data_IF_874507726481
#
_entry.id   IF_874507726481
#
_cell.length_a   1.000
_cell.length_b   1.000
_cell.length_c   1.000
_cell.angle_alpha   90.00
_cell.angle_beta   90.00
_cell.angle_gamma   90.00
#
_symmetry.space_group_name_H-M   'P 1'
#
loop_
_entity.id
_entity.type
_entity.pdbx_description
1 polymer ?
#
# COMPACT_ATOMS: atom_id res chain seq x y z
N UNK A 1 42.33 31.95 -30.04
CA UNK A 1 41.22 31.63 -29.11
C UNK A 1 39.99 31.43 -29.44
N UNK A 2 39.24 29.68 -30.02
CA UNK A 2 38.27 29.73 -30.53
C UNK A 2 37.43 29.90 -29.17
N UNK A 3 36.48 30.88 -29.01
CA UNK A 3 35.45 31.08 -27.96
C UNK A 3 34.64 29.93 -27.84
N UNK A 4 34.19 29.11 -27.39
CA UNK A 4 33.27 27.58 -27.23
C UNK A 4 32.15 28.38 -26.96
N UNK A 5 31.34 28.69 -27.46
CA UNK A 5 29.59 29.46 -26.94
C UNK A 5 29.15 27.61 -27.15
N UNK A 6 29.35 27.13 -25.43
CA UNK A 6 28.27 26.51 -25.24
C UNK A 6 27.48 26.39 -24.75
N UNK A 7 26.00 26.71 -25.73
CA UNK A 7 24.58 27.27 -24.85
C UNK A 7 24.32 26.70 -23.96
N UNK A 8 24.25 27.50 -22.78
CA UNK A 8 23.67 27.28 -21.44
C UNK A 8 22.22 26.53 -21.53
N UNK A 9 21.37 26.47 -22.46
CA UNK A 9 20.21 25.88 -22.44
C UNK A 9 20.78 24.71 -22.33
N UNK A 10 21.66 23.71 -23.08
CA UNK A 10 21.82 22.31 -23.34
C UNK A 10 22.11 21.87 -21.36
N UNK A 11 21.90 22.58 -20.43
CA UNK A 11 22.00 21.48 -19.41
C UNK A 11 20.47 21.83 -18.41
N UNK A 12 19.46 22.32 -19.12
CA UNK A 12 18.29 22.23 -18.54
C UNK A 12 16.77 21.59 -18.44
N UNK A 13 17.22 20.11 -19.36
CA UNK A 13 15.99 19.02 -19.63
C UNK A 13 16.36 17.88 -19.33
N UNK A 14 17.31 17.40 -18.24
CA UNK A 14 17.33 16.18 -17.57
C UNK A 14 16.85 15.84 -16.54
N UNK A 15 16.13 16.48 -15.83
CA UNK A 15 15.11 16.09 -14.59
C UNK A 15 14.07 15.43 -14.94
N UNK A 16 14.55 14.14 -15.56
CA UNK A 16 13.25 13.28 -15.79
C UNK A 16 12.99 12.91 -14.56
N UNK A 17 11.56 12.70 -13.77
CA UNK A 17 11.60 12.34 -12.28
C UNK A 17 11.83 11.35 -12.15
N UNK A 18 12.99 11.26 -11.23
CA UNK A 18 12.93 10.44 -10.73
C UNK A 18 11.96 9.45 -9.63
N UNK A 19 11.34 8.54 -10.24
CA UNK A 19 10.34 7.69 -9.11
C UNK A 19 11.04 7.61 -8.06
N UNK A 20 10.46 8.35 -7.16
CA UNK A 20 10.97 8.21 -5.46
C UNK A 20 10.75 6.27 -5.58
N UNK A 21 11.60 5.78 -4.48
CA UNK A 21 11.59 4.28 -4.29
C UNK A 21 10.39 4.51 -3.41
N UNK A 22 9.37 3.34 -3.23
CA UNK A 22 8.53 3.02 -2.63
C UNK A 22 8.85 2.62 -1.38
N UNK A 23 8.26 2.77 0.16
CA UNK A 23 8.86 2.93 1.43
C UNK A 23 8.44 1.16 1.91
N UNK A 24 8.68 0.16 2.15
CA UNK A 24 8.24 -1.06 2.68
C UNK A 24 8.37 -1.35 3.95
N UNK A 25 7.61 -1.39 4.92
CA UNK A 25 7.82 -1.59 6.06
C UNK A 25 7.38 -3.63 5.94
N UNK A 26 9.12 -3.98 6.75
CA UNK A 26 8.84 -5.57 6.73
C UNK A 26 9.14 -5.89 7.91
N UNK A 27 7.60 -6.72 8.35
CA UNK A 27 7.68 -6.95 9.57
C UNK A 27 7.93 -9.08 9.55
N UNK A 28 8.39 -9.17 10.81
CA UNK A 28 8.89 -10.49 10.84
C UNK A 28 8.16 -11.28 12.13
N UNK A 29 7.59 -12.19 12.62
CA UNK A 29 7.20 -13.05 13.59
C UNK A 29 8.03 -14.06 13.83
N UNK A 30 7.94 -14.79 15.48
CA UNK A 30 8.58 -16.44 15.79
C UNK A 30 8.29 -17.18 15.08
N UNK A 31 8.88 -17.62 13.72
CA UNK A 31 8.98 -18.67 13.01
C UNK A 31 10.46 -19.35 12.63
N UNK A 32 10.48 -20.59 12.57
CA UNK A 32 11.91 -20.99 12.02
C UNK A 32 12.70 -20.44 10.63
N UNK A 33 11.51 -20.01 9.70
CA UNK A 33 11.97 -19.57 8.52
C UNK A 33 12.10 -18.03 8.43
N UNK A 34 12.63 -17.15 9.46
CA UNK A 34 13.21 -16.25 9.97
C UNK A 34 14.57 -15.97 9.82
N UNK A 35 15.14 -16.94 9.82
CA UNK A 35 16.80 -17.40 8.85
C UNK A 35 16.87 -16.91 7.26
N UNK A 36 15.56 -16.61 7.00
CA UNK A 36 15.24 -16.05 5.47
C UNK A 36 14.75 -14.33 5.68
N UNK A 37 14.93 -14.02 6.69
CA UNK A 37 15.05 -12.27 6.84
C UNK A 37 15.56 -11.41 6.15
N UNK A 38 17.21 -11.95 6.63
CA UNK A 38 17.85 -11.03 5.70
C UNK A 38 18.15 -10.93 4.60
N UNK A 39 18.00 -11.93 4.01
CA UNK A 39 17.51 -12.42 2.39
C UNK A 39 16.47 -11.77 1.99
N UNK A 40 15.56 -11.61 2.49
CA UNK A 40 14.16 -11.21 2.15
C UNK A 40 14.57 -9.32 2.05
N UNK A 41 15.02 -8.86 2.81
CA UNK A 41 15.81 -7.67 3.24
C UNK A 41 16.57 -7.09 1.91
N UNK A 42 17.41 -8.16 1.95
CA UNK A 42 18.54 -7.95 0.34
C UNK A 42 17.46 -7.72 -0.91
N UNK A 43 16.68 -8.09 -0.84
CA UNK A 43 15.85 -8.39 -2.32
C UNK A 43 14.88 -6.80 -2.23
N UNK A 44 14.36 -6.73 -1.12
CA UNK A 44 13.04 -5.73 -1.11
C UNK A 44 14.18 -4.21 -1.52
N UNK A 45 15.55 -3.95 -0.53
CA UNK A 45 16.58 -3.14 -1.05
C UNK A 45 16.92 -2.36 -2.48
N UNK A 46 16.85 -3.95 -3.16
CA UNK A 46 16.96 -3.56 -4.85
C UNK A 46 16.35 -2.25 -5.47
N UNK A 47 15.17 -2.18 -4.72
CA UNK A 47 13.80 -1.58 -5.56
C UNK A 47 13.67 -0.34 -4.60
N UNK A 48 13.21 -0.88 -3.21
CA UNK A 48 12.40 -0.34 -2.63
C UNK A 48 13.53 0.34 -1.28
N UNK A 49 13.25 1.33 -0.88
CA UNK A 49 13.14 1.74 0.75
C UNK A 49 13.17 0.76 2.05
N UNK A 50 13.22 0.33 2.55
CA UNK A 50 13.41 -1.02 3.47
C UNK A 50 13.37 -0.61 4.99
N UNK A 51 12.32 -0.32 6.29
CA UNK A 51 12.63 -0.37 7.24
C UNK A 51 11.96 -1.80 8.02
N UNK A 52 12.57 -2.31 8.96
CA UNK A 52 12.03 -3.54 9.64
C UNK A 52 11.29 -3.31 11.21
N UNK A 53 10.70 -4.09 11.29
CA UNK A 53 9.79 -4.67 12.90
C UNK A 53 9.55 -6.08 13.09
N UNK A 54 10.15 -6.07 14.46
CA UNK A 54 10.07 -7.78 14.58
C UNK A 54 9.15 -7.82 15.92
N UNK A 55 8.41 -9.03 15.98
CA UNK A 55 8.17 -9.18 17.26
C UNK A 55 8.89 -9.85 18.11
N UNK A 56 9.28 -10.02 19.35
CA UNK A 56 9.87 -10.34 20.70
C UNK A 56 10.45 -11.96 19.89
N UNK A 57 9.55 -12.50 19.64
CA UNK A 57 9.72 -14.11 19.32
C UNK A 57 10.60 -14.08 17.92
N UNK A 58 9.53 -13.40 17.45
CA UNK A 58 10.84 -13.51 16.00
C UNK A 58 12.36 -13.35 16.12
N UNK A 59 12.90 -12.77 17.18
CA UNK A 59 13.96 -12.19 17.64
C UNK A 59 15.26 -13.46 17.56
N UNK A 60 14.22 -14.41 18.05
CA UNK A 60 15.04 -16.08 18.50
C UNK A 60 15.41 -16.41 16.84
N UNK A 61 15.37 -16.27 16.03
CA UNK A 61 15.20 -17.14 14.20
C UNK A 61 16.13 -16.01 13.62
N UNK A 62 16.22 -14.51 13.51
CA UNK A 62 16.65 -13.90 12.98
C UNK A 62 18.00 -13.36 13.22
N UNK A 63 19.05 -13.87 12.56
CA UNK A 63 20.48 -13.56 12.92
C UNK A 63 20.76 -12.05 12.23
N UNK A 64 20.88 -10.73 13.58
CA UNK A 64 21.23 -9.80 13.22
C UNK A 64 22.23 -9.03 11.98
N UNK A 65 23.44 -10.27 11.93
CA UNK A 65 24.50 -10.11 11.13
C UNK A 65 23.75 -10.48 9.30
N UNK A 66 22.66 -11.29 9.74
CA UNK A 66 22.18 -11.40 7.85
C UNK A 66 21.72 -10.13 7.38
N UNK A 67 21.05 -9.37 8.69
CA UNK A 67 20.47 -8.30 8.24
C UNK A 67 21.07 -6.78 7.51
N UNK A 68 20.88 -6.26 6.04
CA UNK A 68 21.80 -5.48 5.66
C UNK A 68 21.80 -3.97 7.04
N UNK A 69 23.31 -3.30 7.21
CA UNK A 69 23.44 -2.08 7.48
C UNK A 69 22.23 -1.11 7.80
N UNK A 70 21.80 -0.84 5.78
CA UNK A 70 20.69 0.14 5.79
C UNK A 70 19.42 -0.15 6.46
N UNK A 71 18.94 -1.28 6.98
CA UNK A 71 17.94 -1.82 7.51
C UNK A 71 17.74 -1.35 8.95
N UNK A 72 17.28 -0.46 9.31
CA UNK A 72 16.85 -0.40 10.87
C UNK A 72 15.24 -1.38 11.11
N UNK A 73 16.11 -1.73 12.38
CA UNK A 73 14.99 -2.74 13.22
C UNK A 73 14.51 -1.96 14.22
N UNK A 74 12.96 -2.25 13.94
CA UNK A 74 12.54 -1.93 14.94
C UNK A 74 11.76 -2.94 16.33
N UNK A 75 11.53 -3.26 17.42
CA UNK A 75 10.97 -3.95 18.25
C UNK A 75 9.94 -3.25 19.35
N UNK A 76 9.35 -3.98 20.17
CA UNK A 76 8.35 -3.67 21.09
C UNK A 76 8.66 -2.34 21.94
N UNK A 77 10.45 -2.40 22.29
CA UNK A 77 10.99 -1.56 23.28
C UNK A 77 10.72 -0.28 22.65
N UNK A 78 11.23 0.03 21.51
CA UNK A 78 11.50 1.11 21.00
C UNK A 78 9.94 2.11 20.59
N UNK A 79 9.19 1.59 21.01
CA UNK A 79 7.45 1.93 20.63
C UNK A 79 7.58 3.12 22.06
N UNK A 80 8.35 3.08 23.00
CA UNK A 80 7.90 3.24 24.43
C UNK A 80 9.42 4.17 24.86
N UNK A 81 10.60 3.90 24.52
CA UNK A 81 11.69 4.83 24.07
C UNK A 81 11.27 6.34 24.04
N UNK A 82 10.00 6.19 22.74
CA UNK A 82 10.17 7.43 22.16
C UNK A 82 8.91 8.34 22.77
N UNK A 83 8.42 7.94 23.96
CA UNK A 83 7.16 8.13 24.87
C UNK A 83 7.66 9.60 25.79
N UNK A 84 8.76 9.16 26.49
CA UNK A 84 8.86 10.22 27.34
C UNK A 84 9.22 11.76 27.05
N UNK A 85 8.66 12.26 25.77
CA UNK A 85 8.73 13.50 25.59
C UNK A 85 7.32 13.80 24.88
N UNK A 86 6.82 15.06 25.34
CA UNK A 86 5.87 15.60 24.61
C UNK A 86 5.70 16.17 23.60
N UNK A 87 4.89 15.83 22.52
CA UNK A 87 4.89 15.78 20.76
C UNK A 87 5.63 15.10 20.18
N UNK A 88 5.84 14.02 20.24
CA UNK A 88 6.56 12.57 19.93
C UNK A 88 5.26 11.93 19.16
N UNK A 89 5.61 11.54 17.98
CA UNK A 89 4.62 10.53 17.76
C UNK A 89 4.77 9.31 17.63
N UNK A 90 3.82 8.41 18.10
CA UNK A 90 3.83 6.90 18.26
C UNK A 90 4.49 5.69 17.26
N UNK A 91 5.51 5.05 17.11
CA UNK A 91 5.99 4.10 16.10
C UNK A 91 4.41 3.96 15.57
N UNK A 92 3.89 3.30 16.44
CA UNK A 92 2.62 2.41 15.72
C UNK A 92 1.98 3.24 14.45
N UNK A 93 1.95 4.82 15.05
CA UNK A 93 1.19 5.81 14.12
C UNK A 93 2.13 5.65 13.06
N UNK A 94 3.75 5.98 13.32
CA UNK A 94 4.60 6.91 12.20
C UNK A 94 4.97 5.97 11.03
N UNK A 95 5.08 5.02 11.31
CA UNK A 95 5.12 3.56 10.69
C UNK A 95 4.81 3.17 9.59
N UNK A 96 3.11 3.26 9.81
CA UNK A 96 2.13 3.34 8.69
C UNK A 96 2.28 4.18 8.01
N UNK A 97 2.31 5.78 8.41
CA UNK A 97 2.05 6.65 7.64
C UNK A 97 3.83 7.35 6.69
N UNK A 98 4.95 6.60 7.15
CA UNK A 98 6.09 6.27 6.31
C UNK A 98 5.56 5.22 5.31
N UNK A 99 5.27 3.98 5.52
CA UNK A 99 5.23 3.30 4.08
C UNK A 99 4.16 3.05 3.11
N UNK A 100 4.61 2.88 2.10
CA UNK A 100 3.34 2.69 1.32
C UNK A 100 2.92 1.63 0.78
N UNK A 101 3.52 0.47 1.72
CA UNK A 101 3.06 -1.09 1.84
C UNK A 101 4.24 -1.81 3.08
N UNK A 102 3.32 -3.06 3.61
CA UNK A 102 3.39 -3.81 4.84
C UNK A 102 4.18 -5.32 4.36
N UNK A 103 4.88 -5.64 4.39
CA UNK A 103 5.44 -7.19 4.15
C UNK A 103 5.21 -8.35 5.39
N UNK A 104 4.35 -9.08 5.74
CA UNK A 104 4.57 -9.94 7.24
C UNK A 104 5.21 -11.23 6.63
N UNK A 105 6.38 -11.22 6.94
CA UNK A 105 7.36 -12.71 6.62
C UNK A 105 8.30 -12.72 7.42
N UNK A 106 8.25 -14.27 7.82
CA UNK A 106 7.57 -15.26 8.43
C UNK A 106 5.84 -14.14 8.86
N UNK A 107 4.97 -14.42 8.85
CA UNK A 107 4.05 -14.47 9.71
C UNK A 107 3.33 -15.87 10.12
N UNK A 108 3.41 -15.74 12.01
CA UNK A 108 3.33 -16.79 12.98
C UNK A 108 1.38 -17.05 12.67
N UNK A 109 0.71 -18.72 13.13
CA UNK A 109 -0.38 -18.82 13.43
C UNK A 109 -0.58 -17.69 14.80
N UNK A 110 0.30 -17.25 15.19
CA UNK A 110 -0.43 -16.77 16.57
C UNK A 110 -0.65 -15.71 16.15
N UNK A 111 0.41 -14.72 15.14
CA UNK A 111 0.18 -13.34 14.97
C UNK A 111 -0.69 -13.01 13.66
N UNK A 112 -1.36 -14.39 12.85
CA UNK A 112 -2.16 -14.25 11.76
C UNK A 112 -3.50 -14.36 12.74
N UNK A 113 -3.61 -15.00 13.78
CA UNK A 113 -4.43 -15.35 14.71
C UNK A 113 -4.95 -13.56 15.95
N UNK A 114 -3.96 -13.06 15.91
CA UNK A 114 -3.68 -12.04 16.84
C UNK A 114 -4.55 -10.83 15.67
N UNK A 115 -4.17 -10.75 14.53
CA UNK A 115 -4.70 -9.97 13.11
C UNK A 115 -6.36 -10.02 13.34
N UNK A 116 -6.51 -11.54 12.86
CA UNK A 116 -7.86 -11.90 12.60
C UNK A 116 -8.83 -11.74 13.31
N UNK A 117 -8.22 -11.69 14.84
CA UNK A 117 -9.06 -11.04 16.21
C UNK A 117 -9.18 -9.64 16.24
N UNK A 118 -8.48 -8.93 15.87
CA UNK A 118 -8.11 -7.13 15.88
C UNK A 118 -7.50 -7.19 17.40
N UNK A 119 -6.54 -8.40 17.81
CA UNK A 119 -5.48 -7.89 18.71
C UNK A 119 -4.50 -6.72 18.39
N UNK A 120 -4.20 -6.05 19.26
CA UNK A 120 -2.83 -5.28 19.38
C UNK A 120 -1.96 -5.01 20.50
N UNK A 121 -1.41 -6.11 21.07
CA UNK A 121 -0.58 -6.27 21.94
C UNK A 121 1.02 -6.18 22.23
N UNK A 122 1.63 -5.95 20.43
CA UNK A 122 2.92 -5.63 20.17
C UNK A 122 3.21 -4.40 19.39
N UNK A 123 4.14 -4.72 19.06
CA UNK A 123 3.96 -3.20 17.55
C UNK A 123 3.76 -3.60 16.42
N UNK A 124 4.15 -4.83 15.95
CA UNK A 124 3.80 -5.30 14.54
C UNK A 124 2.26 -5.46 14.64
N UNK A 125 1.65 -5.80 16.15
CA UNK A 125 -0.24 -5.77 15.73
C UNK A 125 -0.54 -4.54 15.89
N UNK A 126 0.06 -3.53 16.61
CA UNK A 126 -0.16 -2.39 16.89
C UNK A 126 -0.58 -1.39 15.19
N UNK A 127 0.57 -1.71 14.61
CA UNK A 127 1.05 -1.53 13.10
C UNK A 127 0.27 -1.51 11.90
N UNK A 128 -0.52 -2.74 12.14
CA UNK A 128 -1.57 -3.93 11.40
C UNK A 128 -3.38 -2.90 11.83
N UNK A 129 -3.49 -2.90 13.21
CA UNK A 129 -4.24 -2.32 13.83
C UNK A 129 -4.20 -0.69 13.32
N UNK A 130 -3.57 -0.09 12.86
CA UNK A 130 -3.50 1.24 12.67
C UNK A 130 -3.18 1.43 11.20
N UNK A 131 -3.21 0.19 10.37
CA UNK A 131 -2.74 0.58 8.81
C UNK A 131 -3.99 0.92 8.79
N UNK A 132 -3.93 1.68 7.17
CA UNK A 132 -4.61 2.22 6.07
C UNK A 132 -4.34 1.20 4.82
N UNK A 133 -5.96 0.41 4.98
CA UNK A 133 -6.40 -0.45 3.82
C UNK A 133 -6.05 -0.36 2.46
N UNK A 134 -6.27 1.23 2.35
CA UNK A 134 -5.78 1.70 0.93
C UNK A 134 -4.40 1.46 0.50
N UNK A 135 -3.56 1.00 1.54
CA UNK A 135 -2.05 0.94 1.24
C UNK A 135 -2.37 -1.01 1.18
N UNK A 136 -1.23 -1.72 0.41
CA UNK A 136 -1.19 -3.12 0.43
C UNK A 136 -0.50 -3.48 1.50
N UNK A 137 -1.16 -4.82 2.48
CA UNK A 137 -0.43 -5.46 3.16
C UNK A 137 -0.17 -6.92 2.54
N UNK A 138 0.67 -7.40 2.39
CA UNK A 138 1.20 -8.91 1.91
C UNK A 138 2.11 -9.67 2.86
N UNK A 139 0.93 -10.90 3.45
CA UNK A 139 1.51 -11.70 3.67
C UNK A 139 2.36 -13.27 3.65
N UNK A 140 3.26 -13.57 4.11
CA UNK A 140 3.51 -15.27 3.79
C UNK A 140 3.35 -16.15 5.45
N UNK A 141 2.64 -16.72 5.89
CA UNK A 141 2.71 -17.27 6.53
C UNK A 141 3.97 -18.48 6.81
N UNK A 142 4.17 -19.00 7.86
CA UNK A 142 4.93 -20.13 8.09
C UNK A 142 4.69 -20.91 8.80
N UNK A 143 4.28 -21.79 9.53
CA UNK A 143 3.88 -23.07 10.29
C UNK A 143 4.27 -24.42 9.87
N UNK A 144 4.21 -25.23 11.10
CA UNK A 144 4.12 -26.69 10.77
C UNK A 144 2.63 -26.85 9.87
N UNK A 145 2.48 -27.92 9.26
CA UNK A 145 1.64 -28.49 8.31
C UNK A 145 0.40 -28.68 9.16
N UNK A 146 0.09 -29.25 10.53
CA UNK A 146 -0.79 -29.77 11.28
C UNK A 146 -1.69 -28.24 11.71
N UNK A 147 -0.82 -27.06 12.14
CA UNK A 147 -0.88 -25.82 12.12
C UNK A 147 -1.49 -25.26 11.07
N UNK A 148 -1.12 -25.17 9.97
CA UNK A 148 -1.57 -24.86 8.31
C UNK A 148 -3.24 -25.06 8.00
N UNK A 149 -3.60 -26.92 8.67
CA UNK A 149 -4.24 -27.49 7.79
C UNK A 149 -5.70 -27.28 9.17
N UNK A 150 -5.08 -26.67 10.18
CA UNK A 150 -5.96 -26.24 11.54
C UNK A 150 -7.17 -25.36 10.97
N UNK A 151 -8.40 -25.77 11.18
CA UNK A 151 -9.53 -24.86 10.88
C UNK A 151 -9.59 -23.44 11.54
N UNK A 152 -9.27 -23.05 12.21
CA UNK A 152 -8.59 -21.52 13.18
C UNK A 152 -8.13 -21.28 11.68
N UNK A 153 -6.60 -21.61 11.44
CA UNK A 153 -6.02 -21.07 10.21
C UNK A 153 -6.52 -20.07 8.98
N UNK A 154 -7.47 -21.55 8.79
CA UNK A 154 -8.21 -21.31 7.57
C UNK A 154 -9.30 -20.34 7.74
N UNK A 155 -10.19 -20.28 8.86
CA UNK A 155 -10.95 -18.69 9.40
C UNK A 155 -9.93 -17.67 8.93
N UNK A 156 -9.11 -17.52 9.82
CA UNK A 156 -8.43 -16.55 10.03
C UNK A 156 -7.71 -15.88 8.81
N UNK A 157 -6.98 -16.69 7.57
CA UNK A 157 -6.87 -16.35 6.98
C UNK A 157 -8.20 -15.56 5.97
N UNK A 158 -9.25 -16.01 5.63
CA UNK A 158 -10.73 -15.53 5.44
C UNK A 158 -10.46 -14.40 5.95
N UNK A 159 -10.45 -14.19 6.99
CA UNK A 159 -11.55 -13.02 7.81
C UNK A 159 -10.23 -11.79 7.69
N UNK A 160 -8.76 -11.85 7.30
CA UNK A 160 -7.31 -11.21 7.23
C UNK A 160 -7.94 -10.59 5.24
N UNK A 161 -8.06 -11.77 4.66
CA UNK A 161 -8.24 -11.21 2.94
C UNK A 161 -9.72 -10.68 3.54
N UNK A 162 -10.59 -10.51 3.80
CA UNK A 162 -11.74 -9.54 3.77
C UNK A 162 -11.34 -7.95 4.17
N UNK A 163 -10.04 -7.68 4.66
CA UNK A 163 -9.78 -6.86 4.86
C UNK A 163 -8.91 -6.32 3.99
N UNK A 164 -8.35 -6.99 2.68
CA UNK A 164 -8.01 -6.96 1.84
C UNK A 164 -6.14 -7.02 2.13
N UNK A 165 -6.12 -8.08 2.82
CA UNK A 165 -4.48 -8.69 3.36
C UNK A 165 -4.39 -9.22 1.91
N UNK A 166 -3.18 -9.08 1.23
CA UNK A 166 -2.85 -9.88 0.09
C UNK A 166 -1.99 -11.71 1.44
N UNK A 167 -2.28 -12.88 0.85
CA UNK A 167 -2.20 -13.99 1.67
C UNK A 167 -0.90 -14.54 0.27
N UNK A 168 -0.22 -14.90 0.57
CA UNK A 168 1.10 -15.80 -0.04
C UNK A 168 1.09 -16.91 0.18
N UNK A 169 0.14 -18.04 -0.38
CA UNK A 169 0.24 -19.36 0.11
C UNK A 169 1.74 -19.91 0.87
N UNK A 170 1.24 -20.61 1.68
CA UNK A 170 3.35 -21.55 1.96
C UNK A 170 3.54 -22.20 1.22
N UNK A 171 4.88 -22.60 0.44
CA UNK A 171 5.10 -23.62 -0.20
C UNK A 171 5.15 -25.11 0.03
N UNK A 172 4.57 -25.63 -0.97
CA UNK A 172 4.08 -27.23 -0.56
C UNK A 172 4.85 -28.07 -1.99
N UNK A 173 6.04 -28.44 -0.96
CA UNK A 173 7.23 -29.20 -1.39
C UNK A 173 6.94 -30.75 -1.06
N UNK A 174 7.69 -31.46 -2.11
CA UNK A 174 7.48 -33.09 -1.85
C UNK A 174 8.36 -33.37 -0.71
N UNK A 175 7.91 -34.18 0.71
CA UNK A 175 8.93 -34.07 1.62
C UNK A 175 10.04 -36.02 0.82
N UNK A 176 10.90 -36.15 1.35
CA UNK A 176 11.44 -37.20 1.53
C UNK A 176 11.00 -38.59 1.89
N UNK A 177 10.00 -38.11 2.55
CA UNK A 177 9.13 -39.30 2.93
C UNK A 177 7.63 -39.84 2.88
N UNK A 178 7.68 -39.22 1.36
CA UNK A 178 6.22 -39.00 0.75
C UNK A 178 5.10 -38.84 1.17
N UNK A 179 5.16 -37.61 2.18
CA UNK A 179 4.04 -36.61 2.17
C UNK A 179 4.42 -35.27 1.88
N UNK A 180 3.36 -34.27 1.36
CA UNK A 180 3.60 -33.19 1.16
C UNK A 180 3.77 -32.29 2.18
N UNK A 181 4.53 -32.19 2.71
CA UNK A 181 5.20 -30.84 3.79
C UNK A 181 4.70 -29.36 3.07
N UNK A 182 3.06 -29.00 3.60
CA UNK A 182 2.99 -27.77 3.72
C UNK A 182 3.07 -26.70 4.89
N UNK A 183 3.10 -25.46 4.40
CA UNK A 183 3.21 -25.04 5.47
C UNK A 183 5.28 -24.47 5.40
N UNK A 184 5.84 -24.21 4.68
CA UNK A 184 7.29 -23.90 4.51
C UNK A 184 6.69 -21.98 4.17
N UNK A 185 7.32 -21.46 4.26
CA UNK A 185 7.43 -19.73 4.00
C UNK A 185 7.88 -19.87 2.40
N UNK A 186 6.42 -19.15 1.72
CA UNK A 186 7.45 -18.95 0.40
C UNK A 186 8.77 -18.16 0.36
N UNK A 187 9.77 -18.30 -1.12
CA UNK A 187 10.43 -18.03 -1.32
C UNK A 187 10.57 -16.37 -0.87
N UNK A 188 11.98 -15.51 -1.07
CA UNK A 188 12.13 -14.10 -0.93
C UNK A 188 11.80 -14.05 -2.66
N UNK A 189 11.75 -14.42 -3.10
CA UNK A 189 11.73 -14.26 -4.40
C UNK A 189 10.14 -14.03 -4.60
N UNK A 190 9.51 -14.44 -4.15
CA UNK A 190 7.98 -14.58 -4.88
C UNK A 190 7.75 -13.70 -4.05
N UNK A 191 7.90 -13.74 -2.42
CA UNK A 191 7.48 -12.51 -1.52
C UNK A 191 7.76 -11.41 -2.33
N UNK A 192 9.17 -11.02 -2.40
CA UNK A 192 9.30 -9.76 -2.99
C UNK A 192 8.68 -9.50 -4.47
N UNK A 193 8.46 -10.16 -5.45
CA UNK A 193 7.57 -10.18 -6.57
C UNK A 193 6.50 -10.00 -6.51
N UNK A 194 5.43 -10.34 -5.69
CA UNK A 194 4.34 -10.22 -5.02
C UNK A 194 3.76 -8.71 -4.42
N UNK A 195 5.08 -8.43 -3.42
CA UNK A 195 4.89 -6.69 -3.23
C UNK A 195 5.04 -5.82 -3.66
N UNK A 196 5.98 -6.03 -4.99
CA UNK A 196 6.27 -5.40 -5.86
C UNK A 196 4.51 -4.95 -6.94
N UNK A 197 4.20 -5.86 -7.55
CA UNK A 197 3.01 -6.18 -8.15
C UNK A 197 1.94 -5.51 -7.13
N UNK A 198 1.85 -6.03 -6.01
CA UNK A 198 0.52 -5.31 -5.06
C UNK A 198 0.86 -3.55 -5.03
N UNK A 199 1.88 -3.36 -5.17
CA UNK A 199 2.01 -1.79 -4.70
C UNK A 199 1.70 -1.02 -6.20
N UNK A 200 2.17 -1.65 -6.95
CA UNK A 200 1.51 -0.99 -8.99
C UNK A 200 0.08 -1.30 -9.06
N UNK A 201 -0.61 -2.42 -8.16
CA UNK A 201 -2.05 -2.20 -8.88
C UNK A 201 -2.37 -1.22 -7.78
N UNK A 202 -2.22 -1.31 -7.37
CA UNK A 202 -2.54 0.11 -5.60
C UNK A 202 -2.39 1.37 -6.33
N UNK A 203 -1.10 1.76 -6.89
CA UNK A 203 -0.96 3.14 -7.59
C UNK A 203 -1.95 3.34 -9.00
N UNK A 204 -1.86 2.17 -9.76
CA UNK A 204 -3.23 2.25 -11.14
C UNK A 204 -4.15 2.42 -10.38
N UNK A 205 -4.29 1.79 -9.66
CA UNK A 205 -6.40 1.80 -9.16
C UNK A 205 -6.08 3.67 -8.65
N UNK A 206 -5.37 4.41 -7.66
CA UNK A 206 -5.32 5.73 -7.71
C UNK A 206 -4.99 6.57 -8.82
N UNK A 207 -4.71 6.43 -9.90
CA UNK A 207 -4.67 7.08 -10.73
C UNK A 207 -5.77 7.05 -12.04
N UNK A 208 -6.59 5.88 -12.06
CA UNK A 208 -7.73 5.53 -12.89
C UNK A 208 -8.67 5.77 -12.38
N UNK A 209 -8.62 7.05 -10.98
CA UNK A 209 -9.88 7.72 -10.06
C UNK A 209 -9.75 9.43 -10.42
N UNK A 210 -9.11 9.91 -11.52
CA UNK A 210 -9.11 10.99 -11.50
C UNK A 210 -9.87 12.06 -12.01
N UNK A 211 -10.76 13.26 -10.87
CA UNK A 211 -11.84 14.19 -11.69
C UNK A 211 -11.51 15.36 -12.06
N UNK A 212 -11.75 15.45 -13.12
CA UNK A 212 -10.93 16.91 -13.79
C UNK A 212 -12.51 18.10 -13.69
N UNK A 213 -12.26 19.16 -13.21
CA UNK A 213 -13.57 19.84 -12.97
C UNK A 213 -12.78 21.26 -13.57
N UNK A 214 -13.24 21.28 -14.69
CA UNK A 214 -13.43 22.86 -15.60
C UNK A 214 -14.26 23.97 -15.61
N UNK A 215 -14.12 25.50 -15.83
CA UNK A 215 -15.48 26.67 -15.40
C UNK A 215 -16.74 25.57 -15.35
N UNK A 216 -17.27 25.18 -16.70
CA UNK A 216 -18.34 24.91 -17.13
C UNK A 216 -18.60 23.22 -17.36
N UNK A 217 -17.40 22.42 -16.93
CA UNK A 217 -17.89 20.80 -17.62
C UNK A 217 -16.85 20.13 -16.30
N UNK A 218 -17.45 19.38 -15.37
CA UNK A 218 -17.13 18.14 -14.43
C UNK A 218 -16.91 16.70 -15.45
N UNK A 219 -15.27 16.60 -15.83
CA UNK A 219 -15.38 15.23 -16.66
C UNK A 219 -14.55 14.28 -14.92
N UNK A 220 -15.39 13.36 -15.12
CA UNK A 220 -14.87 11.79 -14.08
C UNK A 220 -14.34 11.31 -15.33
N UNK A 221 -12.53 11.21 -15.22
CA UNK A 221 -11.93 9.88 -15.73
C UNK A 221 -11.48 8.74 -14.93
N UNK A 222 -12.42 7.68 -15.24
CA UNK A 222 -11.81 6.45 -14.30
C UNK A 222 -12.01 4.95 -15.20
N UNK A 223 -11.16 4.03 -15.33
CA UNK A 223 -11.47 3.31 -16.49
C UNK A 223 -12.39 2.00 -15.93
N UNK A 224 -13.91 2.70 -16.72
CA UNK A 224 -15.28 1.78 -16.67
C UNK A 224 -16.20 2.79 -17.19
N UNK A 225 -15.87 4.49 -16.74
CA UNK A 225 -16.69 5.17 -17.43
C UNK A 225 -16.23 6.15 -18.99
N UNK A 226 -16.79 5.98 -19.82
CA UNK A 226 -16.78 7.34 -20.56
C UNK A 226 -18.06 8.36 -20.63
N UNK A 227 -17.51 9.66 -19.77
CA UNK A 227 -18.53 10.41 -19.91
C UNK A 227 -18.22 11.49 -21.30
N UNK A 228 -19.47 11.01 -22.01
CA UNK A 228 -19.34 11.73 -23.03
C UNK A 228 -20.39 12.55 -23.36
N UNK A 229 -20.01 14.12 -23.65
CA UNK A 229 -20.86 15.43 -23.46
C UNK A 229 -22.02 15.26 -23.98
N UNK A 230 -23.20 15.31 -23.83
CA UNK A 230 -24.65 15.65 -24.56
C UNK A 230 -25.44 16.55 -24.13
N UNK A 231 -25.41 18.24 -24.25
CA UNK A 231 -25.76 19.09 -23.60
C UNK A 231 -27.11 18.49 -22.98
N UNK A 232 -26.47 19.00 -21.44
CA UNK A 232 -27.13 19.14 -20.52
C UNK A 232 -27.76 17.53 -19.71
N UNK A 233 -27.41 16.67 -20.20
CA UNK A 233 -27.28 15.74 -19.35
C UNK A 233 -26.13 14.41 -19.59
N UNK A 234 -26.31 14.29 -18.41
CA UNK A 234 -24.98 12.93 -18.12
C UNK A 234 -25.69 11.80 -17.51
N UNK A 235 -25.26 10.59 -19.03
CA UNK A 235 -25.51 9.25 -18.18
C UNK A 235 -24.41 8.52 -17.69
N UNK A 236 -24.19 8.01 -17.15
CA UNK A 236 -23.18 6.98 -16.22
C UNK A 236 -23.75 5.61 -16.91
N UNK A 237 -22.83 4.50 -18.00
CA UNK A 237 -23.09 3.53 -18.10
C UNK A 237 -21.91 2.17 -17.39
N UNK A 238 -22.66 1.52 -16.46
CA UNK A 238 -21.95 0.78 -15.69
C UNK A 238 -21.79 -0.46 -16.38
N UNK A 239 -20.50 -1.19 -15.92
CA UNK A 239 -20.05 -2.76 -15.88
C UNK A 239 -19.85 -3.27 -14.52
N UNK A 240 -20.83 -4.69 -14.89
CA UNK A 240 -21.22 -5.09 -13.89
C UNK A 240 -19.84 -5.35 -12.28
N UNK A 241 -20.47 -5.34 -11.47
CA UNK A 241 -20.00 -5.72 -10.25
C UNK A 241 -19.73 -4.57 -9.12
N UNK A 242 -20.28 -2.81 -9.21
CA UNK A 242 -20.81 -2.38 -7.89
C UNK A 242 -22.49 -2.45 -7.90
N UNK A 243 -22.59 -3.25 -6.29
CA UNK A 243 -23.67 -3.17 -5.72
C UNK A 243 -24.22 -1.74 -5.23
N UNK A 244 -24.73 -0.55 -5.81
CA UNK A 244 -25.06 0.22 -4.56
C UNK A 244 -25.19 1.82 -5.68
N UNK A 245 -24.77 2.26 -6.94
CA UNK A 245 -25.14 3.34 -7.72
C UNK A 245 -26.07 3.84 -8.63
N UNK A 246 -27.32 3.21 -8.04
CA UNK A 246 -28.16 3.43 -8.76
C UNK A 246 -29.05 4.59 -8.03
N UNK A 247 -29.49 5.80 -8.97
CA UNK A 247 -29.75 6.78 -7.55
C UNK A 247 -29.05 7.73 -7.29
N UNK A 248 -28.51 8.80 -8.23
CA UNK A 248 -28.13 10.19 -7.92
C UNK A 248 -28.47 10.82 -9.14
N UNK A 249 -30.25 11.09 -8.60
CA UNK A 249 -30.61 12.37 -9.88
C UNK A 249 -30.36 13.64 -9.62
N UNK A 250 -29.66 13.98 -10.80
CA UNK A 250 -28.69 15.00 -10.71
C UNK A 250 -29.66 15.84 -12.25
N UNK A 251 -30.84 15.79 -11.80
CA UNK A 251 -31.70 16.17 -12.70
C UNK A 251 -31.85 17.79 -12.48
N UNK A 252 -30.68 19.00 -13.12
CA UNK A 252 -31.12 20.37 -12.54
C UNK A 252 -29.94 20.75 -11.57
N UNK A 253 -29.61 20.57 -11.00
CA UNK A 253 -28.13 20.81 -9.73
C UNK A 253 -27.50 21.86 -10.28
N UNK A 254 -26.93 23.02 -9.75
CA UNK A 254 -26.29 23.72 -9.85
C UNK A 254 -24.78 22.89 -9.70
N UNK A 255 -23.78 23.84 -10.18
CA UNK A 255 -22.61 23.23 -10.00
C UNK A 255 -21.76 23.42 -8.92
N UNK A 256 -22.73 24.30 -7.62
CA UNK A 256 -22.10 24.27 -6.04
C UNK A 256 -22.89 22.68 -5.02
N UNK A 257 -24.18 22.38 -6.00
CA UNK A 257 -25.29 21.32 -5.28
C UNK A 257 -23.76 20.20 -6.08
N UNK A 258 -23.07 20.11 -6.68
CA UNK A 258 -22.62 19.01 -7.16
C UNK A 258 -20.89 19.17 -6.66
N UNK A 259 -20.60 19.95 -5.81
CA UNK A 259 -19.46 20.05 -5.15
C UNK A 259 -19.98 19.70 -3.34
N UNK A 260 -21.18 20.04 -3.11
CA UNK A 260 -21.56 19.52 -1.57
C UNK A 260 -21.98 18.39 -1.77
N UNK A 261 -22.37 17.71 -2.89
CA UNK A 261 -22.84 16.51 -2.60
C UNK A 261 -21.24 15.49 -2.73
N UNK A 262 -20.43 16.06 -3.28
CA UNK A 262 -19.53 15.15 -3.23
C UNK A 262 -18.29 15.77 -2.29
N UNK A 263 -18.34 16.57 -1.27
CA UNK A 263 -18.15 16.60 0.10
C UNK A 263 -18.27 16.07 0.55
N UNK A 264 -19.44 14.96 0.97
CA UNK A 264 -19.86 14.12 1.47
C UNK A 264 -19.42 13.08 1.64
N UNK A 265 -18.85 12.81 0.19
CA UNK A 265 -18.18 11.27 -0.42
C UNK A 265 -16.54 11.99 0.28
N UNK A 266 -15.57 11.14 0.75
CA UNK A 266 -14.61 11.46 1.47
C UNK A 266 -13.48 11.11 -0.16
N UNK A 267 -13.37 11.78 -1.15
CA UNK A 267 -12.69 11.84 -1.97
C UNK A 267 -11.64 12.91 -1.81
N UNK A 268 -10.78 12.52 -1.41
CA UNK A 268 -9.29 13.79 -0.93
C UNK A 268 -9.31 14.20 -2.12
N UNK A 269 -9.58 15.82 -2.21
CA UNK A 269 -8.86 16.43 -3.62
C UNK A 269 -7.99 17.26 -2.79
N UNK A 270 -6.66 17.31 -2.53
CA UNK A 270 -5.39 18.21 -2.50
C UNK A 270 -4.96 18.83 -2.98
N UNK A 271 -5.20 20.30 -3.57
CA UNK A 271 -4.61 20.87 -4.21
C UNK A 271 -5.04 21.28 -6.27
N UNK A 272 -5.66 22.27 -6.04
CA UNK A 272 -6.20 22.64 -7.10
C UNK A 272 -5.77 24.60 -6.81
N UNK A 273 -4.78 25.13 -6.51
CA UNK A 273 -4.56 26.60 -6.68
C UNK A 273 -3.51 26.73 -8.15
N UNK A 274 -4.32 28.37 -8.39
CA UNK A 274 -3.41 29.47 -9.61
C UNK A 274 -2.64 28.44 -10.91
N UNK A 275 -3.46 29.09 -11.68
CA UNK A 275 -3.49 30.86 -12.32
C UNK A 275 -3.94 30.48 -13.79
N UNK A 276 -5.18 30.87 -14.11
CA UNK A 276 -5.39 30.99 -15.70
C UNK A 276 -5.67 32.47 -15.75
N UNK A 277 -4.89 32.91 -16.85
CA UNK A 277 -4.55 34.43 -16.96
C UNK A 277 -6.13 34.84 -17.73
N UNK A 278 -7.01 35.64 -17.93
CA UNK A 278 -8.03 36.41 -18.17
C UNK A 278 -7.49 37.18 -19.20
N UNK A 279 -7.15 36.82 -20.26
CA UNK A 279 -7.13 37.91 -21.65
C UNK A 279 -8.44 37.62 -22.28
N UNK A 280 -8.50 39.10 -22.99
CA UNK A 280 -9.65 39.78 -23.28
C UNK A 280 -9.74 39.28 -24.54
N UNK A 281 -11.14 38.98 -24.67
CA UNK A 281 -11.61 38.24 -26.02
C UNK A 281 -13.06 39.25 -26.08
N UNK A 282 -12.93 40.11 -27.50
CA UNK A 282 -14.12 41.34 -27.92
C UNK A 282 -15.20 40.76 -28.10
N UNK A 283 -16.41 40.95 -27.92
CA UNK A 283 -17.73 40.82 -28.57
C UNK A 283 -17.75 41.59 -29.86
N UNK A 284 -18.01 40.71 -30.92
CA UNK A 284 -18.55 40.79 -32.18
C UNK A 284 -20.14 40.73 -32.45
N UNK A 285 -20.99 41.31 -32.21
CA UNK A 285 -22.40 41.88 -32.64
C UNK A 285 -23.31 40.25 -32.31
#
# INVERSE_FOLDING_TARGET
>A
MMMDCSDPASKRENSRFERKKPKVLLAACGCVAGVKFGLLCRRLLRWAEVTAVVTQSASHFIDRLAIPNDVFVFYDEHEWCSWNRTGHTMLQIELPNWADAMVIAPLSANTLAKIAGGLCDNLVTCIVRTWDYSKPIVVAPSMNTFMWKNPFTNNHCKSIQELGITIIPPFSGGSSSGEYEIGAMAEPSTISATVSKSIREKNEAKHHSTMVVGEDEVVLIGVGFVVESVEGVFAVEGIEGVDGLDEIGLEGATNLTILELLEDVELGIEGAEEEADLGEVEIGI
#
